data_IF_570954094199
#
_entry.id   IF_570954094199
#
_cell.length_a   1.000
_cell.length_b   1.000
_cell.length_c   1.000
_cell.angle_alpha   90.00
_cell.angle_beta   90.00
_cell.angle_gamma   90.00
#
_symmetry.space_group_name_H-M   'P 1'
#
loop_
_entity.id
_entity.type
_entity.pdbx_description
1 polymer ?
#
# COMPACT_ATOMS: atom_id res chain seq x y z
N UNK A 1 -65.01 -24.70 48.28
CA UNK A 1 -64.12 -24.53 47.64
C UNK A 1 -63.18 -22.99 47.83
N UNK A 2 -61.82 -23.00 48.04
CA UNK A 2 -61.54 -21.64 48.63
C UNK A 2 -61.41 -21.06 49.47
N UNK A 3 -61.33 -20.82 50.38
CA UNK A 3 -61.39 -19.57 51.39
C UNK A 3 -59.92 -20.33 52.63
N UNK A 4 -58.45 -20.07 52.58
CA UNK A 4 -57.67 -19.58 53.88
C UNK A 4 -57.50 -18.43 53.89
N UNK A 5 -57.63 -17.67 54.29
CA UNK A 5 -56.61 -16.56 55.10
C UNK A 5 -56.04 -17.25 56.49
N UNK A 6 -55.02 -16.23 57.17
CA UNK A 6 -54.80 -15.26 57.11
C UNK A 6 -53.49 -14.43 57.21
N UNK A 7 -52.81 -13.18 57.65
CA UNK A 7 -51.56 -13.01 58.67
C UNK A 7 -50.87 -11.47 58.07
N UNK A 8 -51.32 -10.77 58.54
CA UNK A 8 -49.98 -9.82 59.54
C UNK A 8 -49.76 -10.02 60.58
N UNK A 9 -48.73 -9.19 61.13
CA UNK A 9 -47.83 -7.93 60.49
C UNK A 9 -46.27 -7.90 61.35
N UNK A 10 -45.52 -7.01 61.34
CA UNK A 10 -44.45 -6.64 61.77
C UNK A 10 -43.39 -5.55 61.19
N UNK A 11 -43.36 -4.65 62.15
CA UNK A 11 -42.93 -3.68 62.10
C UNK A 11 -41.48 -3.43 62.93
N UNK A 12 -40.28 -2.73 62.19
CA UNK A 12 -39.34 -2.68 63.07
C UNK A 12 -38.76 -1.33 61.99
N UNK A 13 -38.51 0.03 62.82
CA UNK A 13 -37.62 0.49 63.06
C UNK A 13 -36.05 0.28 63.16
N UNK A 14 -35.34 1.34 62.30
CA UNK A 14 -35.39 2.89 62.87
C UNK A 14 -34.45 3.22 62.14
N UNK A 15 -34.43 5.38 61.76
CA UNK A 15 -33.34 6.04 61.88
C UNK A 15 -31.74 5.94 61.66
N UNK A 16 -31.26 6.73 60.87
CA UNK A 16 -30.98 7.61 60.72
C UNK A 16 -29.73 8.30 59.78
N UNK A 17 -29.61 9.76 60.15
CA UNK A 17 -28.30 10.79 59.31
C UNK A 17 -27.58 9.80 58.43
N UNK A 18 -27.01 10.60 57.37
CA UNK A 18 -26.39 12.22 57.48
C UNK A 18 -25.94 12.32 55.95
N UNK A 19 -25.76 13.24 55.41
CA UNK A 19 -24.98 14.89 55.09
C UNK A 19 -23.77 14.03 55.08
N UNK A 20 -23.20 14.13 53.78
CA UNK A 20 -22.46 15.91 53.21
C UNK A 20 -22.24 15.71 51.62
N UNK A 21 -22.45 17.07 51.24
CA UNK A 21 -21.83 17.77 49.91
C UNK A 21 -20.59 17.73 50.28
N UNK A 22 -19.60 17.88 49.38
CA UNK A 22 -18.09 18.46 49.21
C UNK A 22 -17.75 18.97 47.96
N UNK A 23 -18.21 20.17 47.19
CA UNK A 23 -17.30 21.17 47.24
C UNK A 23 -16.15 20.64 46.31
N UNK A 24 -15.99 21.97 45.12
CA UNK A 24 -15.16 22.06 44.64
C UNK A 24 -13.68 22.08 45.21
N UNK A 25 -12.52 21.96 44.66
CA UNK A 25 -11.12 22.28 45.16
C UNK A 25 -10.88 22.66 43.69
N UNK A 26 -10.92 24.26 43.04
CA UNK A 26 -9.61 24.49 41.90
C UNK A 26 -8.00 24.78 42.63
N UNK A 27 -7.10 24.40 42.14
CA UNK A 27 -5.77 24.61 42.10
C UNK A 27 -5.02 25.40 41.14
N UNK A 28 -5.27 26.42 40.74
CA UNK A 28 -3.98 27.64 40.63
C UNK A 28 -2.94 27.08 40.49
N UNK A 29 -2.21 26.49 39.91
CA UNK A 29 -0.61 26.17 40.07
C UNK A 29 -0.31 27.29 38.91
N UNK A 30 0.09 28.33 39.23
CA UNK A 30 1.35 29.53 38.62
C UNK A 30 2.23 29.33 39.22
N UNK A 31 3.23 28.92 38.00
CA UNK A 31 4.68 29.10 37.59
C UNK A 31 5.71 29.32 36.48
N UNK A 32 6.54 30.43 36.57
CA UNK A 32 7.14 31.14 35.41
C UNK A 32 8.31 30.92 34.73
N UNK A 33 7.89 31.09 33.47
CA UNK A 33 9.18 31.81 32.88
C UNK A 33 10.75 31.14 33.34
N UNK A 34 11.65 30.99 32.25
CA UNK A 34 11.76 31.40 30.61
C UNK A 34 13.13 30.52 30.29
N UNK A 35 13.75 30.40 29.14
CA UNK A 35 14.32 29.65 28.05
C UNK A 35 15.70 29.41 28.56
N UNK A 36 16.44 28.13 27.46
CA UNK A 36 17.31 28.09 26.92
C UNK A 36 17.64 26.87 26.57
N UNK A 37 18.61 26.41 25.73
CA UNK A 37 19.64 27.27 24.39
C UNK A 37 19.27 26.25 23.60
N UNK A 38 19.88 26.96 22.22
CA UNK A 38 20.22 26.16 21.27
C UNK A 38 21.67 26.20 20.93
N UNK A 39 22.01 24.62 20.84
CA UNK A 39 23.22 24.72 20.82
C UNK A 39 23.50 23.94 19.74
N UNK A 40 24.17 24.59 18.66
CA UNK A 40 24.39 24.31 17.17
C UNK A 40 25.95 23.72 17.20
N UNK A 41 26.65 22.44 16.96
CA UNK A 41 27.55 22.51 16.88
C UNK A 41 28.13 21.64 15.46
N UNK A 42 28.33 22.48 14.87
CA UNK A 42 29.13 21.99 13.43
C UNK A 42 30.59 21.95 13.61
N UNK A 43 30.93 20.62 13.23
CA UNK A 43 32.53 20.21 13.26
C UNK A 43 32.35 20.50 12.08
N UNK A 44 33.18 21.25 11.24
CA UNK A 44 33.77 21.56 9.64
C UNK A 44 35.13 20.75 10.39
N UNK A 45 35.01 19.65 9.64
CA UNK A 45 36.66 19.28 9.47
C UNK A 45 37.65 18.75 7.81
N UNK A 46 38.21 20.27 7.59
CA UNK A 46 38.55 20.19 6.47
C UNK A 46 40.06 19.41 6.46
N UNK A 47 40.39 18.60 5.95
CA UNK A 47 41.68 18.25 5.46
C UNK A 47 42.02 17.64 4.02
N UNK A 48 43.06 18.40 3.80
CA UNK A 48 43.15 19.07 2.10
C UNK A 48 44.55 17.69 1.87
N UNK A 49 44.16 17.07 0.77
CA UNK A 49 45.33 16.90 -0.23
C UNK A 49 46.81 16.78 -0.01
N UNK A 50 47.38 15.64 -1.03
CA UNK A 50 48.70 15.03 -1.33
C UNK A 50 49.11 13.41 -2.04
N UNK A 51 49.03 13.07 -2.42
CA UNK A 51 50.43 13.24 -4.18
C UNK A 51 50.36 12.81 -4.64
N UNK A 52 50.13 12.92 -5.92
CA UNK A 52 50.67 12.44 -7.47
C UNK A 52 51.24 10.77 -7.55
N UNK A 53 50.59 10.99 -8.87
CA UNK A 53 51.36 10.14 -9.79
C UNK A 53 51.30 8.53 -10.70
N UNK A 54 50.96 8.54 -11.39
CA UNK A 54 51.45 7.01 -12.22
C UNK A 54 50.85 6.75 -13.66
N UNK A 55 51.26 7.18 -14.32
CA UNK A 55 51.40 6.84 -15.96
C UNK A 55 52.17 4.95 -16.23
N UNK A 56 51.03 4.44 -16.81
CA UNK A 56 52.34 3.33 -17.25
C UNK A 56 52.33 2.91 -18.49
N UNK A 57 52.56 3.28 -19.20
CA UNK A 57 52.79 2.94 -20.97
C UNK A 57 53.78 1.41 -21.08
N UNK A 58 53.04 0.76 -21.41
CA UNK A 58 53.78 -0.73 -21.81
C UNK A 58 53.76 -0.99 -23.50
N UNK A 59 54.47 -0.59 -24.32
CA UNK A 59 55.07 -1.04 -25.88
C UNK A 59 55.98 -2.35 -25.52
N UNK A 60 56.06 -3.30 -26.46
CA UNK A 60 56.72 -4.20 -26.77
C UNK A 60 56.65 -5.80 -27.71
N UNK A 61 56.84 -5.18 -28.87
CA UNK A 61 57.32 -6.18 -29.86
C UNK A 61 56.13 -7.66 -30.47
N UNK A 62 55.87 -7.77 -31.47
CA UNK A 62 56.74 -7.76 -33.01
C UNK A 62 57.10 -9.05 -32.86
N UNK A 63 56.27 -9.31 -34.54
CA UNK A 63 56.69 -10.43 -34.90
C UNK A 63 55.79 -10.80 -35.82
N UNK A 64 56.68 -10.83 -37.19
CA UNK A 64 56.28 -10.62 -38.61
C UNK A 64 55.53 -12.34 -39.42
N UNK A 65 55.24 -11.92 -40.63
CA UNK A 65 54.00 -12.36 -40.96
C UNK A 65 54.07 -14.01 -42.28
N UNK A 66 53.30 -14.77 -41.96
CA UNK A 66 53.28 -16.06 -42.56
C UNK A 66 52.15 -15.91 -43.68
N UNK A 67 52.21 -16.38 -45.07
CA UNK A 67 51.44 -16.11 -46.06
C UNK A 67 50.08 -17.10 -46.15
N UNK A 68 49.14 -16.47 -46.02
CA UNK A 68 47.80 -17.08 -46.24
C UNK A 68 47.19 -17.00 -47.46
N UNK A 69 47.14 -18.42 -48.33
CA UNK A 69 46.84 -19.05 -49.32
C UNK A 69 45.22 -18.67 -49.83
N UNK A 70 45.62 -18.08 -51.00
CA UNK A 70 44.40 -17.56 -52.09
C UNK A 70 43.78 -18.89 -51.92
N UNK A 71 42.11 -18.67 -51.62
CA UNK A 71 41.10 -19.31 -51.58
C UNK A 71 40.60 -18.82 -52.50
N UNK A 72 40.03 -19.14 -53.89
CA UNK A 72 38.87 -19.06 -54.80
C UNK A 72 37.27 -18.96 -54.20
N UNK A 73 36.56 -18.48 -53.96
CA UNK A 73 35.21 -18.41 -53.24
C UNK A 73 34.02 -18.46 -53.93
N UNK A 74 33.38 -19.22 -54.60
CA UNK A 74 32.22 -19.38 -55.53
C UNK A 74 31.21 -17.84 -55.41
N UNK A 75 30.09 -17.63 -56.18
CA UNK A 75 29.55 -16.54 -55.45
C UNK A 75 28.39 -17.02 -54.84
N UNK A 76 27.75 -16.02 -53.67
CA UNK A 76 26.59 -16.21 -52.96
C UNK A 76 25.47 -16.36 -53.76
N UNK A 77 24.46 -17.41 -53.32
CA UNK A 77 22.87 -17.64 -54.10
C UNK A 77 22.34 -16.73 -53.18
N UNK A 78 21.25 -16.15 -54.13
CA UNK A 78 20.63 -15.29 -54.05
C UNK A 78 19.43 -15.51 -52.15
N UNK A 79 19.37 -15.27 -50.74
CA UNK A 79 19.15 -15.16 -49.75
C UNK A 79 17.63 -15.39 -49.78
N UNK A 80 16.97 -16.24 -49.68
CA UNK A 80 15.12 -15.72 -49.36
C UNK A 80 14.99 -14.80 -48.72
N UNK A 81 13.98 -14.26 -49.38
CA UNK A 81 13.56 -12.82 -48.73
C UNK A 81 12.73 -12.79 -47.76
N UNK A 82 13.10 -12.35 -46.33
CA UNK A 82 12.46 -12.41 -45.12
C UNK A 82 11.22 -11.78 -44.98
N UNK A 83 10.27 -13.22 -44.39
CA UNK A 83 8.62 -12.91 -44.63
C UNK A 83 8.54 -11.74 -43.82
N UNK A 84 7.83 -10.86 -43.61
CA UNK A 84 6.81 -9.78 -42.73
C UNK A 84 6.90 -11.00 -41.27
N UNK A 85 7.07 -10.36 -40.31
CA UNK A 85 6.53 -10.70 -39.11
C UNK A 85 5.31 -10.37 -38.92
N UNK A 86 4.92 -11.63 -38.60
CA UNK A 86 3.35 -11.67 -38.45
C UNK A 86 2.94 -10.62 -36.95
N UNK A 87 2.05 -9.51 -36.84
CA UNK A 87 2.06 -8.68 -36.35
C UNK A 87 1.02 -9.61 -34.90
N UNK A 88 1.90 -9.81 -33.82
CA UNK A 88 1.50 -10.87 -32.88
C UNK A 88 0.34 -10.30 -32.02
N UNK A 89 -0.60 -10.62 -32.24
CA UNK A 89 -1.57 -10.37 -31.57
C UNK A 89 -1.65 -10.02 -30.02
N UNK A 90 -1.88 -8.85 -29.51
CA UNK A 90 -1.54 -8.71 -28.09
C UNK A 90 -2.14 -9.84 -26.98
N UNK A 91 -1.78 -10.77 -26.15
CA UNK A 91 -1.96 -11.54 -24.98
C UNK A 91 -2.81 -10.91 -24.23
N UNK A 92 -4.06 -11.49 -24.18
CA UNK A 92 -5.12 -11.66 -23.04
C UNK A 92 -4.24 -11.40 -21.60
N UNK A 93 -4.83 -10.16 -21.11
CA UNK A 93 -4.30 -10.16 -19.47
C UNK A 93 -5.62 -10.04 -18.49
N UNK A 94 -5.12 -10.41 -17.37
CA UNK A 94 -6.06 -9.47 -16.01
C UNK A 94 -5.48 -9.06 -15.18
N UNK A 95 -6.01 -7.70 -14.76
CA UNK A 95 -5.33 -7.03 -13.82
C UNK A 95 -5.53 -7.10 -12.34
N UNK A 96 -4.60 -7.59 -11.25
CA UNK A 96 -4.96 -7.66 -10.22
C UNK A 96 -4.70 -6.18 -8.97
N UNK A 97 -5.43 -6.02 -8.45
CA UNK A 97 -4.88 -5.18 -7.05
C UNK A 97 -4.25 -5.80 -5.55
N UNK A 98 -3.13 -5.39 -5.49
CA UNK A 98 -2.82 -6.18 -4.22
C UNK A 98 -2.49 -5.31 -3.18
N UNK A 99 -2.74 -5.07 -1.75
CA UNK A 99 -2.40 -4.44 -1.00
C UNK A 99 -1.40 -5.46 0.03
N UNK A 100 -0.22 -4.29 0.00
CA UNK A 100 1.13 -4.60 0.44
C UNK A 100 1.38 -3.58 1.59
N UNK A 101 2.63 -3.62 2.76
CA UNK A 101 2.78 -2.77 3.04
C UNK A 101 3.39 -1.44 2.99
N UNK A 102 3.44 -0.24 3.35
CA UNK A 102 4.44 1.20 3.15
C UNK A 102 4.39 2.02 4.01
N UNK A 103 5.57 1.67 4.92
CA UNK A 103 6.00 2.37 6.30
C UNK A 103 5.07 2.13 7.27
N UNK A 104 4.87 0.69 7.06
CA UNK A 104 3.80 -0.11 8.36
C UNK A 104 2.23 0.26 8.04
N UNK A 105 2.07 0.62 6.84
CA UNK A 105 0.27 0.95 6.72
C UNK A 105 -0.16 0.35 5.38
N UNK A 106 -1.44 0.02 4.80
CA UNK A 106 -1.52 -0.15 3.86
C UNK A 106 -1.07 0.44 2.21
N UNK A 107 -0.49 -0.15 1.16
CA UNK A 107 0.19 0.24 -0.04
C UNK A 107 -0.37 -0.85 -1.00
N UNK A 108 -1.14 0.20 -2.35
CA UNK A 108 -1.61 -0.83 -3.37
C UNK A 108 -0.56 -1.05 -4.42
N UNK A 109 -0.78 -2.31 -5.19
CA UNK A 109 0.11 -2.75 -6.13
C UNK A 109 -1.08 -2.70 -6.87
N UNK A 110 -0.90 -2.74 -8.45
CA UNK A 110 -1.63 -3.18 -9.63
C UNK A 110 -0.89 -3.85 -10.80
N UNK A 111 -0.77 -5.15 -10.51
CA UNK A 111 -0.20 -5.90 -11.60
C UNK A 111 -1.17 -6.56 -12.52
N UNK A 112 -0.63 -6.78 -13.46
CA UNK A 112 -0.99 -7.54 -15.26
C UNK A 112 -0.66 -8.70 -15.08
N UNK A 113 -0.92 -10.24 -15.42
CA UNK A 113 -1.12 -11.05 -15.23
C UNK A 113 -1.68 -11.78 -16.61
N UNK A 114 -0.95 -12.66 -16.87
CA UNK A 114 -1.72 -13.46 -18.08
C UNK A 114 -3.36 -13.96 -17.61
N UNK A 115 -4.21 -13.17 -18.68
CA UNK A 115 -5.27 -13.95 -18.69
C UNK A 115 -6.09 -15.33 -17.56
N UNK A 116 -6.69 -15.01 -16.70
CA UNK A 116 -6.66 -16.29 -15.84
C UNK A 116 -8.88 -16.18 -15.45
N UNK A 117 -8.76 -17.66 -15.64
CA UNK A 117 -10.50 -17.80 -14.59
C UNK A 117 -10.77 -17.94 -13.44
N UNK A 118 -9.51 -17.40 -12.61
CA UNK A 118 -9.47 -17.72 -11.20
C UNK A 118 -8.75 -16.87 -10.65
N UNK A 119 -9.29 -15.34 -10.84
CA UNK A 119 -8.92 -13.94 -10.55
C UNK A 119 -8.62 -13.71 -8.85
N UNK A 120 -9.48 -14.40 -7.90
CA UNK A 120 -8.83 -14.18 -6.74
C UNK A 120 -7.86 -15.23 -6.13
N UNK A 121 -7.87 -16.34 -6.67
CA UNK A 121 -6.56 -17.25 -6.32
C UNK A 121 -5.14 -16.45 -6.77
N UNK A 122 -5.43 -15.87 -8.02
CA UNK A 122 -3.98 -15.21 -8.07
C UNK A 122 -3.67 -14.31 -7.74
N UNK A 123 -4.57 -13.30 -7.14
CA UNK A 123 -3.85 -12.28 -6.60
C UNK A 123 -3.83 -12.54 -5.30
N UNK A 124 -4.49 -13.94 -4.33
CA UNK A 124 -3.68 -14.16 -3.39
C UNK A 124 -2.58 -14.96 -3.33
N UNK A 125 -2.24 -15.81 -4.14
CA UNK A 125 -0.82 -16.38 -4.48
C UNK A 125 0.01 -15.06 -4.59
N UNK A 126 0.06 -14.44 -5.08
CA UNK A 126 0.89 -13.10 -5.42
C UNK A 126 0.58 -11.91 -4.37
N UNK A 127 -0.17 -12.33 -3.62
CA UNK A 127 0.12 -11.11 -2.44
C UNK A 127 0.91 -12.01 -1.38
N UNK A 128 0.83 -12.93 -1.44
CA UNK A 128 1.53 -14.39 -0.36
C UNK A 128 3.18 -14.33 -1.07
N UNK A 129 3.09 -14.24 -1.95
CA UNK A 129 4.61 -14.21 -2.72
C UNK A 129 5.42 -12.82 -2.68
N UNK A 130 4.38 -12.04 -2.30
CA UNK A 130 5.31 -10.62 -1.94
C UNK A 130 5.41 -9.51 -3.10
N UNK A 131 6.21 -8.39 -2.83
CA UNK A 131 6.08 -7.34 -3.95
C UNK A 131 7.21 -7.99 -4.90
N UNK A 132 6.81 -7.36 -6.33
CA UNK A 132 8.18 -7.40 -7.11
C UNK A 132 9.04 -6.41 -7.13
N UNK A 133 10.30 -6.56 -8.01
CA UNK A 133 11.16 -5.21 -7.79
C UNK A 133 10.91 -3.58 -8.01
N UNK A 134 10.05 -3.87 -8.75
CA UNK A 134 9.32 -2.36 -9.18
C UNK A 134 8.65 -1.64 -7.65
N UNK A 135 7.75 -2.75 -7.11
CA UNK A 135 7.08 -2.33 -6.50
C UNK A 135 7.83 -2.14 -5.08
N UNK A 136 9.07 -2.97 -4.42
CA UNK A 136 9.85 -2.81 -3.34
C UNK A 136 10.94 -1.18 -3.81
N UNK A 137 11.28 -1.29 -4.98
CA UNK A 137 11.81 -0.01 -5.14
C UNK A 137 10.55 1.46 -5.12
N UNK A 138 9.63 0.95 -5.57
CA UNK A 138 8.03 2.20 -5.34
C UNK A 138 7.98 2.16 -3.87
N UNK A 139 8.66 1.53 -2.75
CA UNK A 139 8.33 1.17 -1.13
C UNK A 139 7.71 0.75 -0.92
N UNK A 140 6.89 -0.73 -1.35
CA UNK A 140 6.18 -1.63 -0.81
C UNK A 140 7.05 -2.51 -0.64
N UNK A 141 6.23 -2.98 0.72
CA UNK A 141 7.28 -4.16 1.82
C UNK A 141 6.02 -5.33 1.32
N UNK A 142 6.77 -6.68 1.67
CA UNK A 142 5.44 -7.53 2.45
C UNK A 142 4.41 -7.78 3.36
N UNK A 143 3.50 -7.81 3.39
CA UNK A 143 2.44 -7.70 4.74
C UNK A 143 2.60 -8.95 5.36
N UNK A 144 2.64 -10.02 4.58
CA UNK A 144 2.14 -11.66 5.09
C UNK A 144 3.52 -12.00 5.79
N UNK A 145 3.57 -12.55 6.56
CA UNK A 145 4.78 -14.14 7.56
C UNK A 145 5.21 -14.62 6.11
N UNK A 146 6.53 -14.76 6.19
CA UNK A 146 6.96 -15.77 4.83
C UNK A 146 7.11 -16.99 4.69
N UNK A 147 6.57 -17.55 3.46
CA UNK A 147 6.14 -19.22 3.63
C UNK A 147 5.20 -19.26 4.11
N UNK A 148 3.90 -18.93 4.23
CA UNK A 148 2.63 -18.88 4.35
C UNK A 148 1.83 -19.17 2.60
N UNK A 149 1.94 -20.57 2.48
CA UNK A 149 0.87 -20.54 1.56
C UNK A 149 -0.16 -20.77 1.19
N UNK A 150 -1.03 -20.50 0.17
CA UNK A 150 -3.06 -20.81 -0.17
C UNK A 150 -2.90 -22.28 -0.21
N UNK A 151 -3.95 -22.94 0.73
CA UNK A 151 -4.35 -24.51 0.27
C UNK A 151 -5.56 -24.37 -0.01
N UNK A 152 -6.45 -24.01 0.13
CA UNK A 152 -7.71 -23.43 -0.58
C UNK A 152 -8.25 -22.32 -0.39
N UNK A 153 -9.21 -21.71 -1.27
CA UNK A 153 -9.61 -20.40 -1.58
C UNK A 153 -11.21 -21.06 -2.71
N UNK A 154 -12.25 -20.61 -1.77
CA UNK A 154 -13.68 -20.70 -2.87
C UNK A 154 -14.36 -19.50 -2.38
N UNK A 155 -15.34 -19.05 -3.18
CA UNK A 155 -16.47 -18.12 -2.87
C UNK A 155 -17.36 -18.12 -2.75
N UNK A 156 -18.41 -18.06 -2.34
CA UNK A 156 -19.55 -18.34 -2.37
C UNK A 156 -20.80 -17.71 -1.43
N UNK A 157 -21.91 -16.93 -1.63
CA UNK A 157 -22.83 -16.17 -0.84
C UNK A 157 -22.39 -14.63 -0.60
N UNK A 158 -20.96 -14.15 -1.97
CA UNK A 158 -20.32 -12.97 -0.82
C UNK A 158 -19.15 -13.00 -0.31
N UNK A 159 -18.50 -13.85 0.17
CA UNK A 159 -17.70 -14.70 1.01
C UNK A 159 -16.71 -15.59 0.49
N UNK A 160 -15.47 -15.21 0.47
CA UNK A 160 -14.55 -15.54 0.42
C UNK A 160 -13.71 -16.73 1.38
N UNK A 161 -13.90 -17.74 1.05
CA UNK A 161 -13.60 -18.84 2.17
C UNK A 161 -11.95 -19.30 1.97
N UNK A 162 -11.17 -18.76 2.69
CA UNK A 162 -9.31 -18.82 2.57
C UNK A 162 -8.67 -20.04 3.76
N UNK A 163 -8.05 -20.78 2.98
CA UNK A 163 -7.69 -21.46 4.34
C UNK A 163 -6.23 -21.20 4.04
N UNK A 164 -5.74 -21.33 4.99
CA UNK A 164 -3.82 -21.01 4.77
C UNK A 164 -3.05 -21.79 5.90
N UNK A 165 -1.49 -21.97 5.40
CA UNK A 165 -1.01 -23.23 5.72
C UNK A 165 -0.64 -22.52 7.00
N UNK A 166 -0.27 -21.48 7.41
CA UNK A 166 0.36 -20.98 8.65
C UNK A 166 -0.56 -19.15 8.78
N UNK A 167 -0.07 -18.60 9.94
CA UNK A 167 -0.79 -17.68 10.14
C UNK A 167 -0.03 -16.63 9.33
N UNK A 168 -1.07 -15.47 8.50
CA UNK A 168 -0.51 -14.23 7.54
C UNK A 168 0.26 -13.39 8.87
N UNK A 169 0.06 -13.52 9.95
CA UNK A 169 0.98 -12.00 10.84
C UNK A 169 1.50 -13.50 11.90
N UNK A 170 2.54 -12.11 11.98
CA UNK A 170 3.78 -12.70 13.15
C UNK A 170 3.13 -12.96 14.48
N UNK A 171 2.27 -11.93 15.07
CA UNK A 171 1.56 -11.87 16.24
C UNK A 171 0.46 -12.37 16.03
N UNK A 172 0.01 -13.16 16.07
CA UNK A 172 -1.41 -13.87 16.07
C UNK A 172 -2.27 -13.29 16.70
N UNK A 173 -2.44 -13.27 17.65
CA UNK A 173 -2.87 -12.42 19.29
C UNK A 173 -3.08 -11.28 19.25
N UNK A 174 -2.16 -10.13 18.13
CA UNK A 174 -2.47 -9.14 17.81
C UNK A 174 -3.78 -8.07 17.80
N UNK A 175 -4.00 -7.16 18.46
CA UNK A 175 -5.32 -6.45 18.30
C UNK A 175 -5.69 -6.29 16.54
N UNK A 176 -6.60 -6.43 15.90
CA UNK A 176 -6.65 -5.93 14.49
C UNK A 176 -6.23 -4.85 13.85
N UNK A 177 -5.86 -3.96 14.78
CA UNK A 177 -4.58 -2.60 14.35
C UNK A 177 -3.88 -3.21 14.00
N UNK A 178 -2.85 -4.19 14.40
CA UNK A 178 -2.01 -4.57 13.97
C UNK A 178 -1.77 -5.91 13.36
N UNK A 179 -2.91 -6.26 13.18
CA UNK A 179 -3.05 -7.82 12.00
C UNK A 179 -2.66 -7.06 10.43
N UNK A 180 -1.48 -7.20 10.14
CA UNK A 180 -1.24 -6.23 8.48
C UNK A 180 -1.51 -7.49 7.59
N UNK A 181 -0.80 -8.94 7.82
CA UNK A 181 -1.04 -9.53 6.83
C UNK A 181 -2.30 -10.34 6.72
N UNK A 182 -3.27 -10.26 7.68
CA UNK A 182 -5.00 -10.27 7.57
C UNK A 182 -5.68 -8.84 7.14
N UNK A 183 -5.06 -7.88 7.20
CA UNK A 183 -5.82 -6.75 6.55
C UNK A 183 -5.50 -6.71 5.02
N UNK A 184 -3.88 -7.21 4.91
CA UNK A 184 -3.75 -6.70 3.11
C UNK A 184 -4.59 -8.16 2.44
N UNK A 185 -4.66 -9.63 3.10
CA UNK A 185 -5.40 -10.82 2.38
C UNK A 185 -7.15 -9.59 2.05
N UNK A 186 -7.76 -9.52 3.09
CA UNK A 186 -8.92 -8.62 3.30
C UNK A 186 -9.33 -7.52 2.26
N UNK A 187 -8.27 -6.54 2.21
CA UNK A 187 -8.82 -5.36 0.99
C UNK A 187 -8.06 -5.93 -0.19
N UNK A 188 -7.41 -6.71 -0.43
CA UNK A 188 -7.20 -8.06 -1.92
C UNK A 188 -8.25 -8.33 -2.38
N UNK A 189 -8.75 -9.12 -1.51
CA UNK A 189 -9.85 -9.86 -1.81
C UNK A 189 -11.26 -9.23 -1.88
N UNK A 190 -11.60 -8.07 -0.88
CA UNK A 190 -12.63 -7.53 -1.32
C UNK A 190 -12.45 -6.12 -2.26
N UNK A 191 -11.41 -6.32 -2.52
CA UNK A 191 -11.37 -5.39 -4.21
C UNK A 191 -12.89 -6.33 -5.41
N UNK A 192 -12.88 -7.75 -5.39
CA UNK A 192 -13.97 -8.39 -6.28
C UNK A 192 -15.15 -8.05 -6.08
N UNK A 193 -15.87 -7.35 -6.74
CA UNK A 193 -17.05 -6.82 -6.31
C UNK A 193 -17.83 -8.00 -6.00
N UNK A 194 -17.91 -9.36 -6.24
CA UNK A 194 -18.20 -10.23 -5.82
C UNK A 194 -18.21 -10.87 -4.55
N UNK A 195 -17.08 -10.50 -3.32
CA UNK A 195 -16.50 -10.50 -2.40
C UNK A 195 -16.72 -8.92 -1.10
N UNK A 196 -17.61 -9.45 -0.30
CA UNK A 196 -18.05 -8.76 0.61
C UNK A 196 -17.30 -8.92 1.81
N UNK A 197 -16.96 -9.65 2.51
CA UNK A 197 -16.20 -11.01 3.52
C UNK A 197 -15.44 -11.32 2.88
N UNK A 198 -14.23 -12.33 4.26
CA UNK A 198 -13.37 -13.30 4.12
C UNK A 198 -13.46 -13.97 4.87
N UNK A 199 -13.94 -15.26 5.29
CA UNK A 199 -13.67 -16.11 6.26
C UNK A 199 -12.43 -16.66 6.25
N UNK A 200 -11.58 -16.59 6.84
CA UNK A 200 -10.17 -16.70 6.38
C UNK A 200 -9.82 -18.28 8.21
N UNK A 201 -9.41 -19.17 7.73
CA UNK A 201 -8.49 -20.12 8.48
C UNK A 201 -7.51 -20.45 8.35
N UNK A 202 -6.52 -20.97 9.22
CA UNK A 202 -5.57 -21.18 9.36
C UNK A 202 -5.40 -22.67 9.55
N UNK A 203 -4.69 -23.64 8.38
CA UNK A 203 -4.65 -25.28 9.13
C UNK A 203 -6.33 -25.87 9.09
N UNK A 204 -7.17 -25.48 8.70
CA UNK A 204 -8.52 -25.45 8.91
C UNK A 204 -9.29 -24.81 10.25
N UNK A 205 -8.64 -24.02 11.16
CA UNK A 205 -8.80 -23.38 12.28
C UNK A 205 -9.53 -21.97 12.30
N UNK A 206 -10.47 -21.37 12.59
CA UNK A 206 -10.39 -19.93 12.52
C UNK A 206 -9.77 -19.28 12.29
N UNK A 207 -9.24 -17.88 11.71
CA UNK A 207 -8.29 -16.99 12.33
C UNK A 207 -8.65 -15.69 12.04
N UNK A 208 -8.15 -14.65 12.77
CA UNK A 208 -7.74 -14.64 14.04
C UNK A 208 -8.58 -15.10 14.93
N UNK A 209 -8.77 -15.50 15.39
CA UNK A 209 -9.21 -15.95 16.93
C UNK A 209 -9.66 -14.83 17.69
N UNK A 210 -9.52 -14.12 17.71
CA UNK A 210 -10.28 -12.70 18.61
C UNK A 210 -11.06 -11.90 17.69
N UNK A 211 -11.29 -12.66 16.34
CA UNK A 211 -12.02 -12.03 15.23
C UNK A 211 -13.08 -13.47 14.70
N UNK A 212 -13.62 -13.90 15.03
CA UNK A 212 -14.43 -14.84 14.57
C UNK A 212 -15.46 -14.63 13.92
N UNK A 213 -15.93 -15.54 12.69
CA UNK A 213 -16.61 -15.08 11.28
C UNK A 213 -15.89 -14.61 10.44
N UNK A 214 -16.53 -14.14 9.24
CA UNK A 214 -15.88 -13.79 8.39
C UNK A 214 -15.56 -12.02 8.07
N UNK A 215 -14.29 -11.47 8.13
CA UNK A 215 -13.66 -10.39 8.42
C UNK A 215 -13.91 -9.62 7.14
N UNK A 216 -14.52 -8.13 7.67
CA UNK A 216 -14.56 -7.15 6.79
C UNK A 216 -13.71 -5.96 6.69
N UNK A 217 -13.14 -5.35 6.32
CA UNK A 217 -12.43 -4.02 6.26
C UNK A 217 -12.37 -3.37 7.43
N UNK A 218 -14.03 -3.25 8.45
CA UNK A 218 -13.88 -2.13 9.52
C UNK A 218 -12.45 -2.06 10.47
N UNK A 219 -12.01 -3.84 10.89
CA UNK A 219 -11.46 -3.39 12.24
C UNK A 219 -10.09 -3.00 11.61
N UNK A 220 -9.79 -3.31 10.62
CA UNK A 220 -8.21 -2.51 10.01
C UNK A 220 -8.10 -1.53 9.48
N UNK A 221 -8.98 -0.47 9.64
CA UNK A 221 -9.45 0.82 9.51
C UNK A 221 -7.90 1.79 9.65
N UNK A 222 -7.60 1.71 10.75
CA UNK A 222 -6.52 1.93 11.68
C UNK A 222 -5.13 1.73 10.90
N UNK A 223 -4.84 0.80 9.86
CA UNK A 223 -3.84 0.25 8.50
C UNK A 223 -4.25 1.49 7.83
N UNK A 224 -5.02 1.95 7.21
CA UNK A 224 -5.43 3.02 6.31
C UNK A 224 -4.45 4.31 6.47
N UNK A 225 -3.46 4.68 5.63
CA UNK A 225 -2.72 5.81 5.53
C UNK A 225 -3.83 6.76 5.38
N UNK A 226 -3.43 8.42 6.06
CA UNK A 226 -3.88 9.34 6.05
C UNK A 226 -4.86 10.01 4.75
N UNK A 227 -4.10 9.68 3.47
CA UNK A 227 -4.62 9.69 2.17
C UNK A 227 -4.08 8.23 2.01
N UNK A 228 -5.49 7.38 1.69
CA UNK A 228 -4.92 5.95 0.77
C UNK A 228 -5.87 5.95 -0.51
N UNK A 229 -4.92 5.80 -1.56
CA UNK A 229 -5.03 5.84 -3.02
C UNK A 229 -4.96 4.33 -2.97
N UNK A 230 -6.29 3.90 -3.37
CA UNK A 230 -6.87 2.25 -3.53
C UNK A 230 -7.01 2.38 -5.29
N UNK A 231 -6.98 3.05 -6.40
CA UNK A 231 -7.00 3.15 -7.55
C UNK A 231 -6.22 4.57 -8.21
N UNK A 232 -4.97 4.72 -8.66
CA UNK A 232 -4.39 3.86 -9.42
C UNK A 232 -2.87 2.87 -8.35
N UNK A 233 -3.26 1.77 -8.49
CA UNK A 233 -2.06 1.56 -7.76
C UNK A 233 -0.78 1.25 -8.22
N UNK A 234 0.65 1.05 -7.67
CA UNK A 234 1.87 1.01 -8.19
C UNK A 234 2.65 -0.15 -9.76
N UNK A 235 2.49 0.26 -10.46
CA UNK A 235 2.37 -0.40 -11.61
C UNK A 235 1.01 -0.39 -12.74
N UNK A 236 0.40 0.63 -12.41
CA UNK A 236 -0.57 0.81 -12.99
C UNK A 236 -0.53 1.33 -14.31
N UNK A 237 -0.93 1.27 -15.33
CA UNK A 237 -1.32 1.48 -16.68
C UNK A 237 -2.39 2.66 -16.74
N UNK A 238 -2.09 4.24 -16.86
CA UNK A 238 -3.35 5.00 -17.09
C UNK A 238 -4.06 4.91 -18.29
N UNK A 239 -5.05 5.01 -18.83
CA UNK A 239 -5.62 5.68 -19.68
C UNK A 239 -5.65 6.66 -19.70
N UNK A 240 -6.00 7.97 -20.62
CA UNK A 240 -6.36 9.02 -20.43
C UNK A 240 -8.46 8.90 -20.75
N UNK A 241 -8.96 9.45 -19.83
CA UNK A 241 -8.70 9.59 -18.63
C UNK A 241 -8.91 9.01 -17.82
N UNK A 242 -7.79 8.65 -16.55
CA UNK A 242 -7.81 8.02 -15.82
C UNK A 242 -8.47 7.82 -14.50
N UNK A 243 -9.05 6.95 -13.50
CA UNK A 243 -9.86 7.24 -12.27
C UNK A 243 -8.55 6.94 -11.02
N UNK A 244 -8.66 8.20 -10.66
CA UNK A 244 -8.09 8.32 -9.06
C UNK A 244 -9.08 8.29 -8.09
N UNK A 245 -9.16 7.03 -7.14
CA UNK A 245 -9.88 6.64 -6.03
C UNK A 245 -9.54 6.16 -4.56
N UNK A 246 -10.25 6.43 -3.91
CA UNK A 246 -10.19 5.67 -2.68
C UNK A 246 -10.56 6.30 -1.21
N UNK A 247 -9.48 6.55 0.01
CA UNK A 247 -10.32 7.56 0.89
C UNK A 247 -9.28 8.31 1.44
N UNK A 248 -9.75 9.65 2.20
CA UNK A 248 -8.50 10.53 2.47
C UNK A 248 -9.71 10.37 3.87
N UNK A 249 -8.47 11.03 4.91
CA UNK A 249 -8.48 11.90 6.59
C UNK A 249 -7.78 12.94 6.41
N UNK A 250 -8.22 14.16 5.72
CA UNK A 250 -7.27 15.33 5.45
C UNK A 250 -8.21 16.26 5.94
N UNK A 251 -7.66 18.22 6.58
CA UNK A 251 -7.93 19.11 6.78
C UNK A 251 -8.78 19.34 5.61
N UNK A 252 -10.33 19.75 5.67
CA UNK A 252 -10.73 20.36 4.84
C UNK A 252 -11.47 19.53 3.78
N UNK A 253 -11.01 18.16 3.54
CA UNK A 253 -10.95 16.93 2.78
C UNK A 253 -10.67 17.47 1.63
N UNK A 254 -9.49 18.32 1.46
CA UNK A 254 -9.17 18.72 0.23
C UNK A 254 -7.62 18.42 0.05
N UNK A 255 -7.27 17.19 -0.88
CA UNK A 255 -5.77 17.23 -0.98
C UNK A 255 -5.32 17.51 -2.99
N UNK A 256 -4.10 17.41 -2.86
CA UNK A 256 -3.58 17.79 -4.13
C UNK A 256 -3.07 16.37 -5.16
N UNK A 257 -3.25 16.01 -5.84
CA UNK A 257 -2.76 14.90 -7.22
C UNK A 257 -1.96 15.40 -7.86
N UNK A 258 -1.00 15.40 -8.46
CA UNK A 258 -0.04 15.64 -9.48
C UNK A 258 0.38 14.40 -10.09
N UNK A 259 0.14 14.22 -11.55
CA UNK A 259 1.15 13.33 -12.12
C UNK A 259 2.21 13.93 -13.04
N UNK A 260 3.45 13.14 -12.58
CA UNK A 260 5.00 13.94 -12.98
C UNK A 260 5.16 13.13 -14.18
N UNK A 261 5.65 13.43 -15.00
CA UNK A 261 6.62 12.55 -16.28
C UNK A 261 7.83 12.05 -15.90
N UNK A 262 8.91 11.66 -16.49
CA UNK A 262 10.14 11.85 -15.99
C UNK A 262 11.10 12.92 -15.38
N UNK A 263 11.87 13.05 -14.99
CA UNK A 263 12.68 14.34 -13.87
C UNK A 263 12.13 15.15 -13.27
N UNK A 264 10.40 14.97 -13.16
CA UNK A 264 9.36 15.67 -11.92
C UNK A 264 8.93 17.31 -12.86
N UNK A 265 8.84 16.53 -14.43
CA UNK A 265 8.04 17.49 -15.20
C UNK A 265 6.67 17.28 -15.20
N UNK A 266 5.86 18.66 -14.61
CA UNK A 266 4.32 17.99 -13.84
C UNK A 266 3.74 17.64 -15.47
N UNK A 267 3.11 17.03 -15.16
CA UNK A 267 2.02 17.16 -16.71
C UNK A 267 0.64 17.19 -16.66
N UNK A 268 0.12 16.63 -15.44
CA UNK A 268 -1.37 17.32 -14.77
C UNK A 268 -1.38 17.42 -13.21
N UNK A 269 -1.89 18.22 -12.93
CA UNK A 269 -2.32 18.26 -11.20
C UNK A 269 -4.00 18.69 -10.89
N UNK A 270 -4.90 18.29 -10.16
CA UNK A 270 -6.12 18.27 -9.89
C UNK A 270 -5.75 18.83 -8.29
N UNK A 271 -6.40 19.67 -8.06
CA UNK A 271 -7.22 19.30 -6.60
C UNK A 271 -8.36 18.41 -6.26
N UNK A 272 -8.83 17.28 -5.85
CA UNK A 272 -9.07 16.63 -5.39
C UNK A 272 -10.12 16.51 -4.11
N UNK A 273 -11.39 16.52 -3.76
CA UNK A 273 -12.22 16.82 -2.28
C UNK A 273 -12.83 15.38 -2.12
N UNK A 274 -12.77 14.71 -0.97
CA UNK A 274 -13.14 13.71 -0.19
C UNK A 274 -14.45 14.32 0.08
N UNK A 275 -15.41 13.15 0.40
CA UNK A 275 -16.82 13.40 0.99
C UNK A 275 -16.78 13.56 2.58
N UNK A 276 -15.23 13.75 3.15
CA UNK A 276 -15.66 14.00 4.27
C UNK A 276 -14.45 14.66 4.65
N UNK A 277 -13.91 15.55 5.98
CA UNK A 277 -13.10 16.13 6.24
C UNK A 277 -12.75 15.28 7.29
N UNK A 278 -11.20 15.38 7.42
CA UNK A 278 -10.45 14.71 9.40
C UNK A 278 -11.72 16.16 10.21
N UNK A 279 -12.08 15.40 11.77
CA UNK A 279 -11.23 14.05 11.67
C UNK A 279 -11.89 12.70 11.03
N UNK A 280 -13.13 12.97 10.57
CA UNK A 280 -13.86 11.80 9.50
C UNK A 280 -13.10 11.24 7.85
N UNK A 281 -13.00 10.48 8.40
CA UNK A 281 -12.65 9.57 6.77
C UNK A 281 -13.66 9.95 5.47
N UNK A 282 -13.32 10.95 4.65
CA UNK A 282 -14.17 10.41 3.17
C UNK A 282 -13.53 9.56 2.45
N UNK A 283 -14.21 8.81 1.23
CA UNK A 283 -14.57 8.17 0.07
C UNK A 283 -14.17 9.76 -1.22
N UNK A 284 -13.41 9.40 -1.80
CA UNK A 284 -13.18 10.23 -3.24
C UNK A 284 -13.22 9.42 -4.04
N UNK A 285 -13.21 9.80 -6.04
CA UNK A 285 -13.32 9.34 -6.70
C UNK A 285 -13.71 10.55 -7.65
N UNK A 286 -12.46 10.70 -8.44
CA UNK A 286 -11.66 11.65 -9.82
C UNK A 286 -11.44 10.88 -10.91
N UNK A 287 -12.14 12.49 -12.10
CA UNK A 287 -11.30 11.37 -13.38
C UNK A 287 -10.29 12.52 -13.17
N UNK A 288 -9.47 12.26 -13.88
CA UNK A 288 -8.30 13.07 -14.38
C UNK A 288 -7.66 12.84 -15.71
N UNK A 289 -7.61 13.63 -16.26
CA UNK A 289 -7.31 14.25 -17.85
C UNK A 289 -5.82 14.46 -17.90
N UNK A 290 -5.00 14.24 -19.03
CA UNK A 290 -3.55 14.22 -19.13
C UNK A 290 -3.22 14.31 -20.91
N UNK A 291 -2.51 15.09 -20.89
CA UNK A 291 -1.87 15.01 -22.20
C UNK A 291 -0.38 14.83 -22.17
N UNK A 292 0.34 13.84 -22.77
CA UNK A 292 1.61 13.63 -22.57
C UNK A 292 1.86 11.93 -23.41
N UNK A 293 2.96 11.86 -24.14
CA UNK A 293 3.13 10.45 -24.82
C UNK A 293 3.27 9.43 -23.64
N UNK A 294 3.22 8.00 -24.05
CA UNK A 294 2.85 7.13 -23.11
C UNK A 294 4.72 7.03 -22.89
N UNK A 295 4.55 6.37 -21.57
CA UNK A 295 6.08 5.94 -20.82
C UNK A 295 5.80 6.27 -19.27
N UNK A 296 6.72 6.13 -18.77
CA UNK A 296 6.88 6.44 -17.36
C UNK A 296 6.60 7.48 -16.48
N UNK A 297 5.75 7.35 -15.11
CA UNK A 297 5.52 9.00 -14.90
C UNK A 297 5.02 8.00 -13.24
N UNK A 298 4.82 8.91 -12.30
CA UNK A 298 5.15 9.28 -11.06
C UNK A 298 3.65 9.92 -10.84
N UNK A 299 2.54 9.32 -10.08
CA UNK A 299 1.47 9.83 -9.44
C UNK A 299 1.96 10.76 -8.37
N UNK A 300 1.69 11.82 -7.71
CA UNK A 300 2.42 12.08 -5.92
C UNK A 300 0.80 12.84 -5.70
N UNK A 301 0.39 12.12 -4.73
CA UNK A 301 -0.62 12.16 -3.85
C UNK A 301 -0.25 12.51 -2.29
N UNK A 302 -0.80 13.76 -2.13
CA UNK A 302 -0.53 14.54 -0.83
C UNK A 302 -1.55 16.37 -0.58
N UNK A 303 -1.14 16.39 0.38
CA UNK A 303 -2.24 17.65 1.39
C UNK A 303 -0.94 18.64 1.77
N UNK A 304 -1.26 19.33 1.90
CA UNK A 304 -0.41 20.88 2.17
C UNK A 304 -0.55 21.44 3.09
N UNK A 305 0.94 21.63 4.25
CA UNK A 305 0.21 22.18 5.73
C UNK A 305 -0.62 23.65 5.22
N UNK A 306 -1.27 24.11 6.23
CA UNK A 306 -1.83 25.37 6.27
C UNK A 306 -0.53 26.20 7.11
N UNK A 307 0.22 25.75 8.19
CA UNK A 307 1.43 26.02 8.90
C UNK A 307 2.12 26.35 8.20
N UNK A 308 2.93 25.85 7.33
CA UNK A 308 4.65 25.85 6.95
C UNK A 308 3.79 25.87 4.99
N UNK A 309 3.16 25.28 4.37
CA UNK A 309 3.26 25.14 3.12
C UNK A 309 3.78 23.64 2.77
N UNK A 310 4.32 23.20 3.86
CA UNK A 310 4.80 21.66 3.52
C UNK A 310 4.02 20.54 3.00
N UNK A 311 4.42 19.42 2.56
CA UNK A 311 3.34 18.31 1.36
C UNK A 311 3.68 17.14 2.86
N UNK A 312 2.29 17.23 2.70
CA UNK A 312 2.08 16.25 4.31
C UNK A 312 1.43 15.14 3.46
N UNK A 313 1.96 14.02 4.27
CA UNK A 313 1.08 12.37 4.28
C UNK A 313 1.10 12.18 2.49
N UNK A 314 2.24 12.34 1.86
CA UNK A 314 3.19 12.22 0.41
C UNK A 314 2.89 11.01 0.36
N UNK A 315 1.91 10.42 -0.84
CA UNK A 315 1.86 9.10 -1.29
C UNK A 315 2.36 9.15 -3.29
N UNK A 316 3.88 8.55 -3.17
CA UNK A 316 4.44 8.24 -4.66
C UNK A 316 3.98 6.84 -5.35
N UNK A 317 3.33 7.07 -6.15
CA UNK A 317 2.93 5.82 -6.92
C UNK A 317 3.56 5.85 -8.47
N UNK A 318 4.46 5.40 -8.69
CA UNK A 318 5.05 4.98 -10.12
C UNK A 318 4.11 4.37 -10.77
N UNK A 319 3.33 4.77 -11.87
CA UNK A 319 2.61 3.96 -13.23
C UNK A 319 3.05 4.65 -14.54
N UNK A 320 2.55 4.01 -15.52
CA UNK A 320 2.68 3.91 -16.77
C UNK A 320 2.03 4.36 -17.78
N UNK A 321 1.83 5.86 -18.44
CA UNK A 321 1.06 6.00 -19.40
C UNK A 321 1.02 5.53 -20.57
N UNK A 322 -0.56 5.39 -20.93
CA UNK A 322 -0.92 4.33 -21.73
C UNK A 322 -0.87 4.94 -23.00
N UNK A 323 -1.02 4.47 -24.53
CA UNK A 323 -0.70 4.56 -25.68
C UNK A 323 -1.84 6.05 -25.80
#
# INVERSE_FOLDING_TARGET
>A
MEGRRPGRPGRRRRSDTGRRKMVARATRGASRLLPAALVVAAVVVLLASVVSGGCGEGEGGGTAPTAGATATVPPPSPSPSASPAATATPAATTTLFLYFLRRGELGVAERRVPATTMPATAAVRALLAGPDEEERAAGLAPAVTAGVTLRRLAIADGVAEVDLSAPPDPDPTAPPARLRGTAALVYTLTRFATVDAVALTVAGEPYPASLPGPLTRRPFRALEPEIFVEQPGVGALLPDPFVLAGSARVFEATFTAQLSGPNGRRIATVTVTAGRGAPARGRFRTEVAYSARPGPATLLVYDVSMADGSRQHLVRIPVVLAP
#
